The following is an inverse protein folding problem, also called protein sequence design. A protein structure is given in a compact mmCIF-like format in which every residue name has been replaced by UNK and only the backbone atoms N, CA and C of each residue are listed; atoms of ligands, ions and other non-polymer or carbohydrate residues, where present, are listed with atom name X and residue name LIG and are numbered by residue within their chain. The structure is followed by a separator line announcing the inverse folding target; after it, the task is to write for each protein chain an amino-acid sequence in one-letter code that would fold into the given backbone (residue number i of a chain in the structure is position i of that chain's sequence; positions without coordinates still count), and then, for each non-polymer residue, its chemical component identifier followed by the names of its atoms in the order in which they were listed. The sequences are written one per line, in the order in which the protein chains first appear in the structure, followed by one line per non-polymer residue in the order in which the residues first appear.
data_IF_291313296777
#
_entry.id   IF_291313296777
#
_cell.length_a   1.000
_cell.length_b   1.000
_cell.length_c   1.000
_cell.angle_alpha   90.00
_cell.angle_beta   90.00
_cell.angle_gamma   90.00
#
_symmetry.space_group_name_H-M   'P 1'
#
loop_
_entity.id
_entity.type
_entity.pdbx_description
1 polymer ?
#
# COMPACT_ATOMS: atom_id res chain seq x y z
N UNK A 1 -5.82 -15.39 -14.26
CA UNK A 1 -5.33 -16.03 -13.15
C UNK A 1 -4.58 -15.74 -12.33
N UNK A 2 -5.16 -14.68 -10.99
CA UNK A 2 -4.08 -13.90 -10.34
C UNK A 2 -3.88 -14.07 -9.16
N UNK A 3 -2.13 -14.21 -9.25
CA UNK A 3 -1.72 -14.09 -8.22
C UNK A 3 -0.83 -15.99 -7.79
N UNK A 4 -1.47 -16.82 -8.78
CA UNK A 4 -1.04 -18.55 -8.29
C UNK A 4 0.25 -18.91 -7.82
N UNK A 5 1.18 -17.82 -8.59
CA UNK A 5 3.01 -18.13 -7.73
C UNK A 5 3.70 -17.64 -7.58
N UNK A 6 2.91 -15.92 -6.79
CA UNK A 6 3.83 -14.90 -6.02
C UNK A 6 4.57 -15.40 -4.78
N UNK A 7 6.19 -15.56 -4.71
CA UNK A 7 6.56 -15.18 -3.67
C UNK A 7 8.03 -14.47 -3.02
N UNK A 8 7.56 -13.87 -2.16
CA UNK A 8 8.51 -12.33 -1.62
C UNK A 8 7.19 -11.95 -0.55
N UNK A 9 7.38 -10.56 -0.60
CA UNK A 9 6.62 -9.62 0.51
C UNK A 9 5.10 -9.63 -0.20
N UNK A 10 3.78 -9.86 0.80
CA UNK A 10 3.26 -9.72 0.21
C UNK A 10 2.37 -8.79 1.13
N UNK A 11 1.22 -7.92 0.09
CA UNK A 11 0.18 -6.74 0.52
C UNK A 11 -1.39 -6.86 -0.32
N UNK A 12 -1.98 -7.12 0.53
CA UNK A 12 -3.58 -7.69 0.24
C UNK A 12 -4.43 -6.64 -0.72
N UNK A 13 -4.91 -6.76 -2.07
CA UNK A 13 -5.72 -6.21 -3.04
C UNK A 13 -7.17 -6.15 -1.99
N UNK A 14 -7.58 -6.77 -1.33
CA UNK A 14 -9.12 -6.74 -0.32
C UNK A 14 -8.96 -7.31 0.76
N UNK A 15 -9.81 -7.37 2.08
CA UNK A 15 -9.63 -7.80 3.19
C UNK A 15 -10.13 -9.54 2.70
N UNK A 16 -9.03 -10.27 3.95
CA UNK A 16 -8.96 -11.27 4.12
C UNK A 16 -8.20 -12.17 3.10
N UNK A 17 -7.56 -11.49 1.67
CA UNK A 17 -7.12 -12.41 0.89
C UNK A 17 -5.59 -12.82 1.22
N UNK A 18 -5.58 -14.23 0.58
CA UNK A 18 -4.14 -15.36 0.97
C UNK A 18 -3.33 -14.74 -0.42
N UNK A 19 -2.07 -15.16 -0.03
CA UNK A 19 -1.26 -15.08 -1.50
C UNK A 19 -1.57 -16.36 -2.35
N UNK A 20 -1.41 -16.46 -3.77
CA UNK A 20 -1.74 -17.19 -4.37
C UNK A 20 -2.79 -18.16 -3.97
N UNK A 21 -4.01 -17.22 -4.03
CA UNK A 21 -5.36 -17.51 -3.52
C UNK A 21 -6.48 -16.46 -4.31
N UNK A 22 -6.55 -16.00 -5.59
CA UNK A 22 -7.91 -15.62 -5.52
C UNK A 22 -9.28 -16.51 -5.72
N UNK A 23 -10.01 -16.03 -4.81
CA UNK A 23 -11.06 -15.96 -5.39
C UNK A 23 -11.44 -15.59 -6.63
N UNK A 24 -11.69 -16.29 -7.81
CA UNK A 24 -12.49 -15.71 -8.97
C UNK A 24 -12.91 -14.55 -9.16
N UNK A 25 -12.23 -13.12 -9.58
CA UNK A 25 -13.06 -12.51 -10.09
C UNK A 25 -13.09 -10.69 -8.96
N UNK A 26 -12.04 -10.62 -7.87
CA UNK A 26 -11.75 -9.55 -7.41
C UNK A 26 -11.75 -8.26 -8.36
N UNK A 27 -12.63 -7.40 -8.43
CA UNK A 27 -12.59 -6.00 -8.53
C UNK A 27 -11.72 -5.27 -7.96
N UNK A 28 -10.68 -4.55 -8.78
CA UNK A 28 -9.51 -3.34 -8.08
C UNK A 28 -10.04 -2.93 -7.24
N UNK A 29 -9.49 -3.33 -5.75
CA UNK A 29 -10.03 -2.53 -4.15
C UNK A 29 -8.95 -1.96 -3.77
N UNK A 30 -9.31 -1.24 -2.62
CA UNK A 30 -8.92 -0.68 -2.46
C UNK A 30 -7.73 -1.65 -1.28
N UNK A 31 -6.55 -1.24 -1.09
CA UNK A 31 -5.54 -1.85 -0.70
C UNK A 31 -5.31 -1.99 0.70
N UNK A 32 -5.72 -2.96 1.68
CA UNK A 32 -6.26 -2.96 2.70
C UNK A 32 -4.93 -2.89 3.64
N UNK A 33 -3.56 -3.16 2.56
CA UNK A 33 -2.58 -2.88 4.00
C UNK A 33 -1.79 -1.49 3.66
N UNK A 34 -2.64 -0.48 2.91
CA UNK A 34 -2.38 0.77 3.33
C UNK A 34 -3.01 1.25 4.44
N UNK A 35 -2.91 1.76 5.27
CA UNK A 35 -3.70 2.15 6.76
C UNK A 35 -3.16 3.79 6.30
N UNK A 36 -4.23 4.28 6.35
CA UNK A 36 -3.95 5.62 6.78
C UNK A 36 -4.48 6.70 8.00
N UNK A 37 -4.35 7.88 8.72
CA UNK A 37 -4.81 8.48 9.62
C UNK A 37 -4.24 9.58 9.72
N UNK A 38 -5.24 10.86 10.30
CA UNK A 38 -4.79 12.17 10.30
C UNK A 38 -3.89 12.75 11.93
N UNK A 39 -3.44 11.38 12.34
CA UNK A 39 -2.64 11.44 13.73
C UNK A 39 -1.61 10.25 13.79
N UNK A 40 -0.34 9.87 14.08
CA UNK A 40 0.35 8.79 14.20
C UNK A 40 -0.50 7.64 14.83
N UNK A 41 -0.33 6.69 14.39
CA UNK A 41 -0.65 5.07 14.58
C UNK A 41 0.16 4.34 15.43
N UNK A 42 -0.73 3.67 16.09
CA UNK A 42 0.12 2.62 17.27
C UNK A 42 0.55 1.27 16.23
N UNK A 43 1.98 1.21 15.65
CA UNK A 43 2.07 0.14 15.10
C UNK A 43 1.62 -1.14 16.13
N UNK A 44 1.78 -1.34 17.12
CA UNK A 44 1.21 -2.77 17.59
C UNK A 44 -0.02 -2.77 17.49
N UNK A 45 -1.06 -2.06 17.47
CA UNK A 45 -2.23 -1.80 17.64
C UNK A 45 -2.57 -2.54 15.95
N UNK A 46 -1.97 -1.54 15.00
CA UNK A 46 -1.70 -2.33 13.63
C UNK A 46 -1.68 -3.58 13.34
N UNK A 47 -0.61 -3.93 13.65
CA UNK A 47 -0.38 -5.73 13.64
C UNK A 47 -1.05 -6.61 14.23
N UNK A 48 -1.76 -6.23 15.21
CA UNK A 48 -2.97 -6.53 16.20
C UNK A 48 -4.00 -6.89 15.05
N UNK A 49 -4.38 -5.76 14.67
CA UNK A 49 -5.94 -5.90 13.57
C UNK A 49 -5.42 -6.16 12.35
N UNK A 50 -4.18 -6.83 11.73
CA UNK A 50 -4.01 -7.23 10.44
C UNK A 50 -4.75 -8.12 9.95
N UNK A 51 -5.38 -9.22 10.69
CA UNK A 51 -6.08 -10.35 10.09
C UNK A 51 -7.35 -9.61 9.62
N UNK A 52 -7.50 -8.67 10.28
CA UNK A 52 -9.38 -7.94 9.93
C UNK A 52 -8.73 -6.18 9.92
N UNK A 53 -7.96 -5.73 8.97
CA UNK A 53 -7.07 -5.07 8.89
C UNK A 53 -8.08 -3.47 8.40
N UNK A 54 -8.08 -2.45 9.48
CA UNK A 54 -9.56 -1.53 9.10
C UNK A 54 -9.09 -0.55 8.01
N UNK A 55 -9.49 -1.70 6.81
CA UNK A 55 -9.91 -0.06 5.76
C UNK A 55 -10.91 0.63 6.07
N UNK A 56 -12.07 0.20 6.87
CA UNK A 56 -13.41 0.78 7.17
C UNK A 56 -13.92 0.66 8.16
N UNK A 57 -13.10 1.03 9.58
CA UNK A 57 -13.53 0.89 10.98
C UNK A 57 -12.43 1.89 11.97
N UNK A 58 -12.97 3.12 11.59
CA UNK A 58 -13.96 3.60 11.48
C UNK A 58 -13.57 4.04 9.97
N UNK A 59 -14.97 4.42 8.47
CA UNK A 59 -14.33 4.87 7.44
C UNK A 59 -13.22 5.32 7.05
N UNK A 60 -12.43 4.93 5.65
CA UNK A 60 -11.21 5.78 5.92
C UNK A 60 -11.11 7.29 5.84
N UNK A 61 -10.37 7.22 6.86
CA UNK A 61 -10.46 8.98 7.44
C UNK A 61 -10.11 9.66 5.80
N UNK A 62 -10.87 10.80 5.74
CA UNK A 62 -10.54 11.22 4.14
C UNK A 62 -9.12 12.05 3.99
N UNK A 63 -8.20 12.24 3.38
CA UNK A 63 -7.01 12.60 3.31
C UNK A 63 -7.44 14.00 3.59
N UNK A 64 -6.62 14.81 4.78
CA UNK A 64 -6.71 16.38 4.74
C UNK A 64 -5.86 17.10 4.03
N UNK A 65 -6.34 17.78 3.16
CA UNK A 65 -5.85 18.65 2.06
C UNK A 65 -4.84 19.61 2.86
N UNK A 66 -3.53 19.74 2.68
CA UNK A 66 -2.67 20.76 2.68
C UNK A 66 -2.41 20.55 4.02
N UNK A 67 -2.73 19.23 4.96
CA UNK A 67 -2.42 18.81 6.11
C UNK A 67 -1.77 17.63 6.19
N UNK A 68 -0.86 17.24 7.15
CA UNK A 68 -0.28 15.91 7.73
C UNK A 68 -1.19 14.67 7.70
N UNK A 69 -0.87 13.78 6.89
CA UNK A 69 -1.30 12.18 6.62
C UNK A 69 -0.71 10.94 7.06
N UNK A 70 -0.90 10.39 8.18
CA UNK A 70 0.31 9.62 8.31
C UNK A 70 -0.44 8.10 7.49
N UNK A 71 0.67 7.52 7.15
CA UNK A 71 -0.06 6.54 6.19
C UNK A 71 1.48 5.14 6.73
N UNK A 72 0.79 3.87 6.66
CA UNK A 72 1.42 2.67 7.38
C UNK A 72 1.30 1.79 6.04
N UNK A 73 2.50 1.03 6.07
CA UNK A 73 2.06 -0.46 5.26
C UNK A 73 2.51 -1.32 5.74
N UNK A 74 1.39 -2.07 5.84
CA UNK A 74 1.78 -3.79 6.44
C UNK A 74 1.82 -4.62 5.56
N UNK A 75 2.63 -5.74 5.51
CA UNK A 75 2.85 -7.03 4.77
C UNK A 75 3.36 -7.98 5.13
N UNK A 76 2.89 -9.19 4.82
CA UNK A 76 3.81 -10.39 5.16
C UNK A 76 4.67 -11.02 4.64
N UNK A 77 5.58 -12.28 5.00
CA UNK A 77 6.31 -12.84 3.78
C UNK A 77 6.08 -13.98 3.40
N UNK A 78 6.45 -14.75 2.27
CA UNK A 78 5.64 -15.81 1.89
C UNK A 78 6.78 -16.57 1.57
N UNK A 79 8.29 -16.22 2.23
CA UNK A 79 9.26 -17.00 1.87
C UNK A 79 10.03 -17.50 3.26
N UNK A 80 10.12 -18.90 3.11
CA UNK A 80 10.91 -19.53 4.12
C UNK A 80 12.64 -19.16 5.18
N UNK A 81 12.55 -17.80 4.16
CA UNK A 81 13.92 -16.53 5.12
C UNK A 81 13.32 -15.11 4.85
N UNK A 82 14.26 -14.68 5.91
CA UNK A 82 13.63 -13.71 6.16
C UNK A 82 13.85 -12.61 4.80
N UNK A 83 13.21 -11.63 4.85
CA UNK A 83 13.50 -10.50 4.00
C UNK A 83 13.54 -9.05 4.38
N UNK A 84 13.94 -8.69 3.33
CA UNK A 84 14.50 -7.30 4.27
C UNK A 84 13.94 -6.54 3.09
N UNK A 85 13.00 -5.80 2.90
CA UNK A 85 12.37 -5.35 1.84
C UNK A 85 12.26 -3.77 1.80
N UNK A 86 12.15 -2.39 0.79
CA UNK A 86 11.74 -1.52 1.04
C UNK A 86 10.35 -1.02 0.27
N UNK A 87 9.72 -0.43 1.13
CA UNK A 87 8.11 -0.13 0.91
C UNK A 87 8.65 1.34 0.31
N UNK A 88 8.09 1.71 -1.28
CA UNK A 88 8.25 2.97 -2.01
C UNK A 88 7.05 3.41 -2.16
N UNK A 89 6.54 4.60 -1.68
CA UNK A 89 5.03 5.26 -1.93
C UNK A 89 4.70 6.47 -2.56
N UNK A 90 3.70 6.72 -3.37
CA UNK A 90 3.76 7.27 -4.67
C UNK A 90 2.57 7.91 -4.45
N UNK A 91 1.65 9.23 -4.91
CA UNK A 91 0.53 9.27 -5.45
C UNK A 91 0.24 9.41 -6.69
N UNK A 92 -0.87 9.48 -7.42
CA UNK A 92 -1.22 9.86 -8.61
C UNK A 92 -2.27 10.56 -9.25
N UNK A 93 -2.85 11.69 -9.81
CA UNK A 93 -4.08 12.21 -10.58
C UNK A 93 -4.32 10.64 -11.15
N UNK A 94 -5.75 10.60 -10.58
CA UNK A 94 -6.58 9.51 -11.29
C UNK A 94 -6.39 9.48 -13.19
N UNK A 95 -6.51 10.71 -13.42
CA UNK A 95 -6.76 11.54 -15.13
C UNK A 95 -5.25 10.54 -15.67
N UNK A 96 -3.98 10.83 -15.18
CA UNK A 96 -2.43 10.08 -15.61
C UNK A 96 -2.19 8.62 -14.91
N UNK A 97 -3.01 7.87 -13.59
CA UNK A 97 -2.58 6.87 -13.29
C UNK A 97 -1.47 5.44 -14.02
N UNK A 98 -2.39 5.42 -15.42
CA UNK A 98 -1.80 5.04 -16.76
C UNK A 98 -0.07 5.11 -16.98
N UNK A 99 0.34 6.42 -16.35
CA UNK A 99 1.60 5.99 -16.84
C UNK A 99 2.35 6.44 -14.85
N UNK A 100 3.42 5.71 -14.98
CA UNK A 100 3.94 5.94 -13.82
C UNK A 100 5.13 6.76 -13.81
N UNK A 101 5.25 7.45 -14.77
CA UNK A 101 6.24 8.71 -15.10
C UNK A 101 5.36 9.65 -14.28
N UNK A 102 4.22 9.62 -14.38
CA UNK A 102 3.90 10.90 -13.96
C UNK A 102 3.39 10.99 -12.05
N UNK A 103 3.93 9.44 -11.33
CA UNK A 103 3.27 8.99 -10.15
C UNK A 103 4.41 9.95 -9.34
N UNK A 104 3.90 10.89 -8.25
CA UNK A 104 4.60 11.76 -7.71
C UNK A 104 4.99 11.15 -6.34
N UNK A 105 6.30 11.38 -5.55
CA UNK A 105 6.86 11.64 -4.38
C UNK A 105 7.16 13.24 -4.05
N UNK A 106 6.43 14.12 -4.32
CA UNK A 106 6.42 15.32 -4.12
C UNK A 106 5.66 15.37 -2.48
N UNK A 107 5.69 16.59 -1.46
CA UNK A 107 4.63 16.15 -0.59
C UNK A 107 4.89 15.18 0.16
N UNK A 108 5.75 13.70 0.61
CA UNK A 108 5.74 12.33 1.22
C UNK A 108 7.41 12.70 1.61
N UNK A 109 7.08 12.42 3.22
CA UNK A 109 8.14 12.59 4.21
C UNK A 109 8.45 11.05 4.63
N UNK A 110 9.17 10.74 5.20
CA UNK A 110 9.35 9.85 6.27
C UNK A 110 10.38 10.30 7.32
N UNK A 111 10.46 10.28 8.17
CA UNK A 111 10.75 11.17 9.78
C UNK A 111 11.70 12.55 9.27
N UNK A 112 10.73 12.96 8.76
CA UNK A 112 10.82 14.65 8.72
C UNK A 112 11.75 14.86 7.22
N UNK A 113 12.27 13.80 6.68
CA UNK A 113 13.00 14.01 5.29
C UNK A 113 12.38 13.56 3.91
N UNK A 114 12.36 14.17 3.21
CA UNK A 114 12.05 14.37 1.76
C UNK A 114 12.18 13.06 1.18
N UNK A 115 11.86 11.96 1.42
CA UNK A 115 12.14 10.61 0.38
C UNK A 115 10.62 9.72 0.98
N UNK A 116 10.37 9.09 -0.36
CA UNK A 116 9.21 8.45 -0.59
C UNK A 116 9.72 7.05 -0.18
N UNK A 117 10.71 6.42 0.17
CA UNK A 117 10.61 4.68 0.93
C UNK A 117 11.42 4.65 1.91
N UNK A 118 11.33 3.44 2.59
CA UNK A 118 11.47 3.14 3.83
C UNK A 118 11.85 1.78 3.84
N UNK A 119 12.96 1.06 4.74
CA UNK A 119 13.07 -0.08 4.88
C UNK A 119 11.59 -0.48 5.68
N UNK A 120 11.55 -2.63 5.17
CA UNK A 120 10.81 -2.74 6.18
C UNK A 120 11.19 -4.50 6.14
N UNK A 121 11.36 -4.82 7.62
CA UNK A 121 12.14 -6.02 8.08
C UNK A 121 10.42 -7.05 8.32
N UNK A 122 11.05 -8.38 7.43
CA UNK A 122 10.06 -9.42 7.80
C UNK A 122 10.77 -10.56 7.81
N UNK A 123 9.66 -11.12 9.09
CA UNK A 123 10.37 -12.52 9.35
C UNK A 123 10.22 -13.47 8.63
N UNK A 124 10.59 -14.61 8.23
CA UNK A 124 10.46 -15.95 7.60
C UNK A 124 8.90 -16.39 7.80
N UNK A 125 8.62 -16.96 6.89
CA UNK A 125 7.56 -17.80 6.65
C UNK A 125 7.95 -19.06 7.03
N UNK A 126 7.04 -20.09 8.17
CA UNK A 126 7.58 -21.09 8.43
C UNK A 126 7.81 -22.15 7.48
N UNK A 127 8.32 -23.19 7.42
CA UNK A 127 8.69 -23.71 6.23
C UNK A 127 7.46 -24.68 5.82
N UNK A 128 7.44 -24.37 3.93
CA UNK A 128 6.16 -25.29 2.94
C UNK A 128 6.47 -26.02 2.91
N UNK A 129 6.59 -26.94 2.95
CA UNK A 129 6.84 -28.79 2.14
C UNK A 129 5.97 -28.77 1.34
N UNK A 130 4.30 -28.36 1.06
CA UNK A 130 3.67 -28.77 0.12
C UNK A 130 2.97 -27.58 -0.64
N UNK A 131 3.62 -27.49 -1.63
CA UNK A 131 3.39 -26.02 -2.52
C UNK A 131 1.62 -26.20 -3.54
N UNK A 132 1.52 -27.54 -2.58
CA UNK A 132 0.04 -27.63 -3.60
C UNK A 132 -1.24 -26.53 -3.09
N UNK A 133 -0.67 -26.57 -1.83
CA UNK A 133 -1.72 -25.24 -0.73
C UNK A 133 -1.82 -24.06 -1.15
N UNK A 134 -2.39 -23.53 0.17
CA UNK A 134 -2.31 -22.03 0.25
C UNK A 134 -0.27 -21.76 0.82
N UNK A 135 0.20 -20.56 0.62
CA UNK A 135 1.64 -20.53 1.02
C UNK A 135 1.54 -20.08 2.93
N UNK A 136 1.86 -20.66 3.64
CA UNK A 136 1.81 -20.21 4.37
C UNK A 136 2.72 -18.80 5.04
N UNK A 137 2.49 -17.84 5.37
CA UNK A 137 2.75 -16.53 6.02
C UNK A 137 3.27 -16.53 7.33
N UNK A 138 4.77 -15.37 6.97
CA UNK A 138 5.20 -15.04 8.16
C UNK A 138 4.34 -14.08 9.20
N UNK A 139 4.60 -13.87 10.06
CA UNK A 139 4.20 -12.85 11.06
C UNK A 139 4.51 -12.09 10.22
N UNK A 140 3.37 -10.85 10.22
CA UNK A 140 2.91 -9.50 9.67
C UNK A 140 3.88 -8.64 10.13
N UNK A 141 4.45 -7.63 9.50
CA UNK A 141 5.12 -6.62 9.65
C UNK A 141 4.49 -5.15 9.19
N UNK A 142 5.31 -3.79 9.79
CA UNK A 142 4.37 -2.59 9.52
C UNK A 142 5.80 -1.67 9.52
N UNK A 143 5.92 -0.84 8.62
CA UNK A 143 6.54 0.41 8.26
C UNK A 143 6.62 0.80 9.58
N UNK A 144 7.97 0.72 10.34
CA UNK A 144 8.42 1.42 11.75
C UNK A 144 8.10 3.30 11.71
N UNK A 145 8.10 3.79 10.43
CA UNK A 145 8.07 5.44 10.84
C UNK A 145 7.04 5.42 9.61
N UNK A 146 5.79 6.40 9.92
CA UNK A 146 4.86 6.33 9.21
C UNK A 146 5.25 7.48 7.81
N UNK A 147 5.25 7.00 6.75
CA UNK A 147 4.87 7.88 5.13
C UNK A 147 4.18 9.07 5.64
N UNK A 148 4.70 10.25 6.29
CA UNK A 148 3.76 11.39 5.99
C UNK A 148 3.34 11.91 4.97
N UNK A 149 2.37 11.97 4.17
CA UNK A 149 1.89 12.61 3.27
C UNK A 149 0.93 13.54 3.25
N UNK A 150 1.31 14.88 2.61
CA UNK A 150 0.66 16.02 2.45
C UNK A 150 0.04 16.91 1.07
N UNK A 151 -0.63 16.28 0.80
CA UNK A 151 -1.24 16.00 -0.41
C UNK A 151 -1.63 17.24 -0.75
N UNK A 152 -0.93 17.85 -1.68
CA UNK A 152 -1.13 19.66 -2.31
C UNK A 152 -2.25 19.69 -3.68
N UNK A 153 -3.13 20.32 -3.86
CA UNK A 153 -4.04 20.34 -5.09
C UNK A 153 -5.54 20.48 -4.56
N UNK A 154 -6.14 20.21 -5.86
CA UNK A 154 -7.77 20.56 -5.58
C UNK A 154 -8.63 19.56 -4.73
N UNK A 155 -9.65 19.57 -3.70
CA UNK A 155 -10.14 19.04 -3.60
C UNK A 155 -11.55 18.05 -4.12
N UNK A 156 -11.57 18.79 -5.72
CA UNK A 156 -12.30 17.87 -6.87
C UNK A 156 -11.84 17.37 -7.68
N UNK A 157 -10.43 17.02 -7.88
CA UNK A 157 -9.49 15.78 -7.75
C UNK A 157 -9.44 14.47 -6.90
N UNK A 158 -9.49 13.58 -7.99
CA UNK A 158 -9.28 12.05 -7.87
C UNK A 158 -8.02 12.07 -7.91
N UNK A 159 -7.13 11.11 -6.46
CA UNK A 159 -6.16 10.76 -6.31
C UNK A 159 -5.79 9.88 -5.74
N UNK A 160 -4.80 8.99 -6.09
CA UNK A 160 -4.94 7.79 -5.52
C UNK A 160 -3.02 7.47 -4.90
N UNK A 161 -3.59 6.65 -3.62
CA UNK A 161 -1.64 6.35 -3.03
C UNK A 161 -1.34 4.75 -3.77
N UNK A 162 -0.29 4.90 -4.02
CA UNK A 162 0.28 3.79 -4.76
C UNK A 162 1.44 2.89 -3.54
N UNK A 163 1.64 2.12 -2.99
CA UNK A 163 2.70 1.60 -2.80
C UNK A 163 3.22 0.10 -3.85
N UNK A 164 4.40 0.32 -3.65
CA UNK A 164 5.47 -1.02 -4.11
C UNK A 164 6.39 -1.47 -3.25
N UNK A 165 6.47 -2.76 -2.77
CA UNK A 165 7.76 -3.52 -1.97
C UNK A 165 8.30 -4.12 -2.76
N UNK A 166 9.64 -3.38 -2.97
CA UNK A 166 10.90 -3.69 -3.31
C UNK A 166 11.44 -5.03 -2.54
N UNK A 167 11.32 -6.18 -3.06
CA UNK A 167 11.53 -7.55 -2.53
C UNK A 167 13.52 -7.41 -2.58
N UNK A 168 14.10 -7.45 -1.39
CA UNK A 168 15.42 -7.93 -1.83
C UNK A 168 16.46 -5.76 -1.85
N UNK A 169 16.25 -5.15 -1.39
CA UNK A 169 16.77 -3.57 -2.59
C UNK A 169 17.67 -3.34 -2.90
N UNK A 170 17.42 -2.61 -4.02
CA UNK A 170 18.37 -2.37 -4.86
C UNK A 170 19.82 -1.05 -4.27
N UNK A 171 20.90 -1.34 -4.06
CA UNK A 171 22.03 0.11 -3.03
C UNK A 171 22.26 0.68 -4.62
N UNK A 172 22.62 1.53 -5.12
CA UNK A 172 21.62 2.50 -4.45
C UNK A 172 20.10 2.65 -4.36
N UNK A 173 18.98 3.27 -3.47
CA UNK A 173 17.61 2.64 -4.22
C UNK A 173 17.21 3.39 -5.09
N UNK A 174 16.63 2.59 -5.50
CA UNK A 174 15.79 2.62 -7.20
C UNK A 174 14.49 2.63 -7.43
N UNK A 175 13.34 2.89 -7.25
CA UNK A 175 12.02 2.32 -7.45
C UNK A 175 12.07 1.76 -8.76
N UNK A 176 11.30 0.19 -7.98
CA UNK A 176 10.96 -0.69 -9.46
C UNK A 176 9.46 0.21 -9.78
N UNK A 177 9.57 0.90 -10.57
CA UNK A 177 8.42 1.92 -11.74
C UNK A 177 8.23 0.53 -12.45
N UNK A 178 6.72 -0.17 -13.05
CA UNK A 178 6.16 -0.62 -14.28
C UNK A 178 6.42 0.48 -15.59
N UNK A 179 6.74 -0.20 -16.64
CA UNK A 179 6.11 0.46 -17.80
C UNK A 179 5.13 1.36 -17.42
N UNK A 180 4.37 2.26 -18.63
CA UNK A 180 3.02 2.65 -18.78
C UNK A 180 2.67 1.23 -19.42
N UNK A 181 0.72 1.98 -19.16
CA UNK A 181 -0.16 0.82 -19.35
C UNK A 181 -1.02 1.70 -20.63
N UNK A 182 -1.88 0.46 -21.29
CA UNK A 182 -2.07 1.22 -22.38
C UNK A 182 -3.83 0.99 -22.03
N UNK A 183 -4.26 0.86 -20.83
CA UNK A 183 -5.62 0.52 -20.28
C UNK A 183 -5.86 0.21 -19.02
N UNK A 184 -6.91 1.28 -18.17
CA UNK A 184 -7.21 0.19 -16.58
C UNK A 184 -6.71 -0.70 -16.28
N UNK A 185 -7.62 -1.79 -17.28
CA UNK A 185 -7.65 -3.49 -17.37
C UNK A 185 -6.15 -3.57 -17.29
N UNK A 186 -5.19 -2.94 -17.82
CA UNK A 186 -3.78 -3.43 -17.99
C UNK A 186 -3.15 -3.10 -16.29
N UNK A 187 -3.73 -1.85 -16.11
CA UNK A 187 -2.99 -1.43 -14.64
C UNK A 187 -3.66 -2.84 -14.12
N UNK A 188 -5.11 -2.79 -13.65
CA UNK A 188 -5.58 -3.49 -12.98
C UNK A 188 -5.06 -4.88 -12.75
N UNK A 189 -4.73 -5.34 -14.02
CA UNK A 189 -4.36 -6.92 -14.00
C UNK A 189 -2.65 -7.19 -13.57
N UNK A 190 -2.14 -5.75 -14.15
CA UNK A 190 -0.32 -5.53 -13.10
C UNK A 190 -0.26 -5.82 -11.47
N UNK A 191 -1.28 -5.18 -11.03
CA UNK A 191 -1.57 -4.98 -9.46
C UNK A 191 -1.94 -6.03 -9.35
N UNK A 192 -2.79 -7.12 -10.13
CA UNK A 192 -2.99 -8.61 -9.29
C UNK A 192 -1.99 -9.75 -9.80
N UNK A 193 -1.63 -9.28 -10.55
CA UNK A 193 -0.43 -10.32 -10.81
C UNK A 193 1.12 -10.07 -10.05
N UNK A 194 1.13 -8.57 -9.32
CA UNK A 194 2.03 -7.97 -8.26
C UNK A 194 1.37 -8.18 -6.47
N UNK A 195 2.07 -9.49 -6.08
CA UNK A 195 1.35 -9.09 -4.96
C UNK A 195 1.80 -8.20 -3.82
N UNK A 196 3.08 -7.79 -4.16
CA UNK A 196 3.70 -6.56 -3.40
C UNK A 196 3.25 -5.46 -4.17
N UNK A 197 2.49 -4.86 -4.76
CA UNK A 197 1.76 -3.69 -5.05
C UNK A 197 0.32 -3.45 -4.51
N UNK A 198 -0.04 -2.21 -3.76
CA UNK A 198 -0.54 -1.54 -3.26
C UNK A 198 -1.61 -0.49 -3.96
N UNK A 199 -2.70 -0.49 -3.89
CA UNK A 199 -4.25 0.69 -4.04
C UNK A 199 -4.42 1.41 -3.45
N UNK A 200 -4.67 2.39 -2.91
CA UNK A 200 -5.53 3.36 -2.08
C UNK A 200 -5.89 5.00 -3.04
N UNK A 201 -7.46 4.84 -3.00
CA UNK A 201 -8.08 5.78 -3.08
C UNK A 201 -8.21 7.14 -2.14
N UNK A 202 -7.45 8.18 -2.19
CA UNK A 202 -7.60 9.42 -2.06
C UNK A 202 -8.83 10.12 -2.03
N UNK A 203 -9.90 9.96 -1.09
CA UNK A 203 -10.54 10.70 -1.03
C UNK A 203 -9.95 12.30 -0.03
N UNK A 204 -10.04 13.35 -0.80
CA UNK A 204 -9.59 14.48 -0.02
C UNK A 204 -10.71 15.51 0.32
N UNK A 205 -10.50 15.94 1.83
CA UNK A 205 -11.25 16.74 2.57
C UNK A 205 -10.67 18.24 3.12
N UNK A 206 -11.60 19.21 2.97
CA UNK A 206 -10.67 20.68 3.30
C UNK A 206 -10.20 20.84 4.69
N UNK A 207 -10.72 19.88 5.17
CA UNK A 207 -10.77 19.81 7.24
C UNK A 207 -11.64 20.94 7.31
N UNK A 208 -12.91 21.05 6.86
CA UNK A 208 -13.54 21.88 7.30
C UNK A 208 -14.41 21.55 8.55
N UNK A 209 -14.00 22.30 9.61
CA UNK A 209 -15.07 22.38 11.17
C UNK A 209 -16.36 23.16 9.80
N UNK A 210 -17.53 22.08 10.52
CA UNK A 210 -18.79 22.45 9.66
C UNK A 210 -19.00 23.63 9.70
N UNK A 211 -19.35 24.48 8.85
CA UNK A 211 -19.51 26.19 9.30
C UNK A 211 -21.20 25.89 9.52
N UNK A 212 -21.45 25.51 10.64
CA UNK A 212 -23.53 25.66 11.06
C UNK A 212 -23.89 26.72 10.43
N UNK A 213 -24.77 26.90 9.68
CA UNK A 213 -25.40 27.86 9.01
C UNK A 213 -26.50 27.71 9.49
N UNK A 214 -26.74 29.12 10.80
CA UNK A 214 -27.94 29.62 11.11
C UNK A 214 -28.83 30.01 10.62
#
# INVERSE_FOLDING_TARGET
MADDFYWGVFIRLYPHQLPNWSGSGGLWAECPDIINGTAPLDTDTLLKNYPNPPTAVPPPTPFLLNQPNYVYVTAENCKDEVINARVWMFWAVQSTCLYPSTWQSAGITVDGHAINYQPLSLQAAPEWTDHSKKPKMGPPAVTTTPFVVTPTGSAQDSYSLITIVENEPSNPPKAPLPPTFNSVSDLASWVSDNGNVGWLNMSLSDGGLTRQVD
#
